data_IF_685976109810
#
_entry.id   IF_685976109810
#
_cell.length_a   1.000
_cell.length_b   1.000
_cell.length_c   1.000
_cell.angle_alpha   90.00
_cell.angle_beta   90.00
_cell.angle_gamma   90.00
#
_symmetry.space_group_name_H-M   'P 1'
#
loop_
_entity.id
_entity.type
_entity.pdbx_description
1 polymer ?
#
# COMPACT_ATOMS: atom_id res chain seq x y z
N UNK A 1 11.51 25.52 12.12
CA UNK A 1 10.37 25.76 11.62
C UNK A 1 10.31 26.89 10.15
N UNK A 2 11.55 27.27 9.43
CA UNK A 2 11.62 28.51 8.07
C UNK A 2 11.27 27.76 7.06
N UNK A 3 11.05 26.36 6.53
CA UNK A 3 10.76 25.93 5.76
C UNK A 3 10.49 24.41 5.82
N UNK A 4 9.24 24.14 4.65
CA UNK A 4 8.49 23.05 4.68
C UNK A 4 9.79 21.75 4.29
N UNK A 5 9.07 20.20 4.66
CA UNK A 5 9.15 19.26 3.83
C UNK A 5 9.33 18.91 2.63
N UNK A 6 10.30 19.19 1.72
CA UNK A 6 9.82 19.05 0.21
C UNK A 6 8.33 19.21 -0.52
N UNK A 7 9.15 19.28 -1.78
CA UNK A 7 7.85 19.18 -2.67
C UNK A 7 6.79 18.18 -2.88
N UNK A 8 5.55 19.04 -3.13
CA UNK A 8 4.37 17.73 -3.66
C UNK A 8 3.85 17.03 -1.78
N UNK A 9 2.31 16.32 -2.17
CA UNK A 9 2.19 15.42 -0.97
C UNK A 9 2.97 14.15 -1.25
N UNK A 10 3.29 13.78 0.12
CA UNK A 10 3.58 12.10 0.10
C UNK A 10 2.76 11.45 0.25
N UNK A 11 2.57 10.22 -0.24
CA UNK A 11 1.48 9.10 -0.36
C UNK A 11 2.02 8.53 1.13
N UNK A 12 3.05 8.36 1.17
CA UNK A 12 3.57 6.80 2.51
C UNK A 12 3.14 7.69 3.57
N UNK A 13 3.52 9.29 3.90
CA UNK A 13 3.25 10.33 4.92
C UNK A 13 1.31 9.95 5.00
N UNK A 14 0.81 10.29 3.96
CA UNK A 14 -0.61 10.65 3.62
C UNK A 14 -1.04 9.21 4.08
N UNK A 15 -1.07 7.82 4.46
CA UNK A 15 -1.25 7.19 4.85
C UNK A 15 -1.48 7.65 6.93
N UNK A 16 -1.10 8.41 7.22
CA UNK A 16 -1.00 8.87 8.57
C UNK A 16 -2.41 10.10 8.90
N UNK A 17 -2.23 10.31 7.92
CA UNK A 17 -3.94 11.49 7.74
C UNK A 17 -4.91 10.73 7.38
N UNK A 18 -6.06 10.91 8.19
CA UNK A 18 -6.82 10.53 8.02
C UNK A 18 -8.26 11.26 8.40
N UNK A 19 -8.23 12.52 8.66
CA UNK A 19 -9.35 13.86 8.91
C UNK A 19 -10.18 13.91 7.82
N UNK A 20 -8.88 14.05 6.53
CA UNK A 20 -9.54 15.11 5.35
C UNK A 20 -10.79 13.86 5.01
N UNK A 21 -10.46 12.40 4.73
CA UNK A 21 -11.93 11.36 4.05
C UNK A 21 -13.16 11.81 4.72
N UNK A 22 -12.95 12.08 6.56
CA UNK A 22 -14.32 12.34 6.98
C UNK A 22 -14.87 13.66 6.80
N UNK A 23 -14.15 14.47 7.15
CA UNK A 23 -14.51 15.72 7.34
C UNK A 23 -14.19 17.22 5.54
N UNK A 24 -13.02 16.55 5.21
CA UNK A 24 -13.09 17.76 3.66
C UNK A 24 -13.08 16.35 2.81
N UNK A 25 -14.08 15.55 2.64
CA UNK A 25 -13.43 14.67 0.96
C UNK A 25 -13.70 14.69 -0.22
N UNK A 26 -13.61 16.50 -0.44
CA UNK A 26 -13.10 16.69 -1.65
C UNK A 26 -11.96 16.60 -1.67
N UNK A 27 -11.24 17.42 -1.17
CA UNK A 27 -9.79 17.26 -0.48
C UNK A 27 -8.93 16.34 -1.02
N UNK A 28 -9.62 14.83 0.33
CA UNK A 28 -9.07 13.66 -0.11
C UNK A 28 -9.47 13.08 -1.24
N UNK A 29 -10.34 13.23 -2.19
CA UNK A 29 -10.57 12.44 -3.62
C UNK A 29 -9.80 13.08 -5.02
N UNK A 30 -9.63 14.29 -4.56
CA UNK A 30 -8.60 14.89 -5.35
C UNK A 30 -7.05 14.51 -5.65
N UNK A 31 -6.68 13.97 -4.01
CA UNK A 31 -5.64 13.17 -4.21
C UNK A 31 -5.51 11.82 -4.92
N UNK A 32 -6.50 11.11 -4.70
CA UNK A 32 -6.85 9.85 -5.45
C UNK A 32 -6.55 9.90 -7.05
N UNK A 33 -7.52 11.40 -7.54
CA UNK A 33 -7.11 11.48 -8.69
C UNK A 33 -5.80 11.71 -9.12
N UNK A 34 -4.92 12.86 -8.59
CA UNK A 34 -3.59 13.16 -8.82
C UNK A 34 -2.75 11.74 -8.67
N UNK A 35 -3.21 10.63 -7.55
CA UNK A 35 -2.00 9.59 -7.32
C UNK A 35 -2.56 8.58 -8.67
N UNK A 36 -3.25 8.00 -8.86
CA UNK A 36 -3.55 7.40 -10.25
C UNK A 36 -3.46 7.84 -11.43
N UNK A 37 -3.58 9.02 -11.69
CA UNK A 37 -4.35 9.19 -12.85
C UNK A 37 -2.84 10.24 -13.93
N UNK A 38 -2.24 10.81 -12.94
CA UNK A 38 -1.25 11.99 -12.57
C UNK A 38 0.42 11.04 -12.65
N UNK A 39 0.09 11.01 -10.90
CA UNK A 39 1.83 10.24 -10.04
C UNK A 39 2.20 8.68 -10.88
N UNK A 40 1.07 7.71 -10.73
CA UNK A 40 1.48 6.43 -11.76
C UNK A 40 1.62 6.34 -12.64
N UNK A 41 2.86 5.46 -12.84
CA UNK A 41 3.25 5.36 -14.65
C UNK A 41 2.36 4.29 -15.35
N UNK A 42 2.80 4.39 -16.30
CA UNK A 42 2.13 2.99 -17.48
C UNK A 42 2.73 1.71 -16.59
N UNK A 43 3.42 1.77 -16.80
CA UNK A 43 4.21 0.17 -15.41
C UNK A 43 3.36 0.11 -13.91
N UNK A 44 2.96 1.16 -13.45
CA UNK A 44 1.77 1.02 -12.72
C UNK A 44 2.83 1.46 -11.67
N UNK A 45 4.09 1.82 -11.53
CA UNK A 45 5.09 2.31 -10.76
C UNK A 45 4.56 3.67 -9.96
N UNK A 46 4.28 3.74 -8.47
CA UNK A 46 4.12 4.73 -7.87
C UNK A 46 4.78 5.02 -6.94
N UNK A 47 5.82 6.78 -7.25
CA UNK A 47 6.71 7.02 -6.25
C UNK A 47 5.73 7.88 -5.25
N UNK A 48 6.86 8.34 -4.46
CA UNK A 48 6.05 8.83 -2.79
C UNK A 48 5.84 10.23 -2.80
N UNK A 49 6.14 10.93 -3.71
CA UNK A 49 6.08 12.35 -3.82
C UNK A 49 5.35 12.69 -5.50
N UNK A 50 4.02 13.55 -5.32
CA UNK A 50 3.66 14.12 -5.75
C UNK A 50 4.60 15.58 -6.86
N UNK A 51 5.05 14.85 -8.16
CA UNK A 51 6.25 15.44 -8.76
C UNK A 51 5.20 15.97 -10.17
N UNK A 52 4.81 15.05 -10.78
CA UNK A 52 4.56 15.25 -12.46
C UNK A 52 3.46 15.92 -12.22
N UNK A 53 2.76 16.48 -11.40
CA UNK A 53 1.44 17.74 -11.15
C UNK A 53 2.37 18.83 -11.04
N UNK A 54 3.26 18.96 -10.93
CA UNK A 54 4.23 20.16 -10.80
C UNK A 54 5.64 20.42 -11.96
N UNK A 55 4.88 19.57 -12.90
CA UNK A 55 6.08 19.37 -14.16
C UNK A 55 7.50 18.74 -14.07
N UNK A 56 7.40 18.50 -12.75
CA UNK A 56 8.73 17.45 -12.68
C UNK A 56 8.74 16.20 -12.72
N UNK A 57 9.65 15.27 -12.71
CA UNK A 57 9.79 13.93 -13.26
C UNK A 57 10.20 12.54 -12.25
N UNK A 58 9.59 12.00 -11.78
CA UNK A 58 9.71 10.45 -11.04
C UNK A 58 10.70 9.64 -11.76
N UNK A 59 12.16 9.89 -10.81
CA UNK A 59 13.33 8.83 -10.92
C UNK A 59 13.76 7.72 -9.82
N UNK A 60 13.06 8.11 -8.84
CA UNK A 60 13.49 7.09 -7.75
C UNK A 60 12.43 5.84 -7.22
N UNK A 61 12.93 5.18 -6.11
CA UNK A 61 12.20 3.75 -6.15
C UNK A 61 10.51 4.19 -5.73
N UNK A 62 9.57 3.07 -6.34
CA UNK A 62 8.43 2.87 -6.32
C UNK A 62 8.17 2.60 -4.75
N UNK A 63 7.29 3.85 -3.65
CA UNK A 63 7.14 3.83 -2.55
C UNK A 63 5.69 2.44 -2.29
N UNK A 64 6.71 1.28 -1.91
CA UNK A 64 5.32 0.36 -0.96
C UNK A 64 4.27 0.38 -0.49
N UNK A 65 4.41 1.29 0.75
CA UNK A 65 3.57 1.10 1.85
C UNK A 65 2.26 2.57 1.25
N UNK A 66 3.18 3.59 0.38
CA UNK A 66 2.60 4.74 -0.04
C UNK A 66 1.41 4.16 -1.55
N UNK A 67 1.96 3.24 -1.89
CA UNK A 67 1.51 2.92 -2.99
C UNK A 67 0.40 1.91 -2.93
N UNK A 68 0.70 1.18 -2.04
CA UNK A 68 -0.38 0.10 -1.82
C UNK A 68 -1.17 0.89 -0.44
N UNK A 69 -0.78 1.77 0.10
CA UNK A 69 -1.75 2.54 1.09
C UNK A 69 -2.30 3.82 0.33
N UNK A 70 -2.41 3.95 -1.13
CA UNK A 70 -3.17 5.25 -1.81
C UNK A 70 -4.23 3.74 -2.50
N UNK A 71 -4.48 2.72 -2.29
CA UNK A 71 -5.56 1.85 -2.64
C UNK A 71 -6.56 1.17 -1.55
N UNK A 72 -5.83 1.39 -0.44
CA UNK A 72 -6.79 1.53 0.61
C UNK A 72 -7.92 2.42 0.54
N UNK A 73 -6.72 3.85 0.88
CA UNK A 73 -7.38 4.75 1.07
C UNK A 73 -8.63 5.36 -0.51
N UNK A 74 -8.14 4.96 -1.68
CA UNK A 74 -8.87 4.89 -2.53
C UNK A 74 -10.46 4.43 -2.12
N UNK A 75 -10.42 2.81 -1.91
CA UNK A 75 -11.35 2.14 -0.93
C UNK A 75 -11.84 2.74 0.13
N UNK A 76 -11.52 3.07 0.89
CA UNK A 76 -12.20 3.86 1.71
C UNK A 76 -13.15 4.82 1.19
N UNK A 77 -12.45 5.97 0.55
CA UNK A 77 -12.59 7.19 0.05
C UNK A 77 -14.06 6.95 -0.99
N UNK A 78 -14.41 5.57 -1.83
CA UNK A 78 -15.02 5.21 -2.69
C UNK A 78 -16.34 4.75 -1.96
N UNK A 79 -16.16 4.50 -0.83
CA UNK A 79 -17.51 3.46 0.13
C UNK A 79 -17.45 4.48 1.18
N UNK A 80 -17.44 5.99 1.46
CA UNK A 80 -18.12 6.65 2.47
C UNK A 80 -18.26 7.67 1.38
N UNK A 81 -18.20 7.79 0.55
CA UNK A 81 -19.02 8.79 -0.92
C UNK A 81 -20.18 7.85 -1.42
N UNK A 82 -20.12 7.09 -1.94
CA UNK A 82 -20.99 6.34 -2.93
C UNK A 82 -20.18 6.54 -4.31
N UNK A 83 -19.21 7.32 -4.54
CA UNK A 83 -19.13 8.32 -6.12
C UNK A 83 -18.47 7.07 -6.56
N UNK A 84 -19.58 6.66 -7.68
CA UNK A 84 -18.95 5.33 -8.77
C UNK A 84 -18.18 5.84 -9.70
N UNK A 85 -18.57 6.95 -10.03
CA UNK A 85 -17.33 7.48 -10.96
C UNK A 85 -16.34 8.01 -10.60
N UNK A 86 -16.07 8.39 -9.38
CA UNK A 86 -14.83 8.22 -8.78
C UNK A 86 -13.55 7.03 -9.38
N UNK A 87 -14.38 5.82 -9.21
CA UNK A 87 -13.88 4.49 -9.09
C UNK A 87 -13.51 4.48 -10.28
N UNK A 88 -14.31 4.33 -10.94
CA UNK A 88 -14.49 4.76 -12.64
C UNK A 88 -13.57 5.14 -13.01
N UNK A 89 -13.17 6.14 -13.14
CA UNK A 89 -12.27 7.14 -13.41
C UNK A 89 -11.04 6.94 -13.40
N UNK A 90 -10.34 6.02 -11.55
CA UNK A 90 -8.92 5.92 -11.67
C UNK A 90 -8.84 4.07 -11.85
N UNK A 91 -9.65 3.41 -11.91
CA UNK A 91 -9.74 2.11 -11.70
C UNK A 91 -8.81 1.65 -12.31
N UNK A 92 -8.66 1.84 -13.89
CA UNK A 92 -7.70 1.39 -14.51
C UNK A 92 -6.12 1.76 -14.10
N UNK A 93 -5.68 2.52 -13.10
CA UNK A 93 -3.99 3.02 -12.78
C UNK A 93 -4.24 2.53 -11.92
N UNK A 94 -5.61 2.59 -10.71
CA UNK A 94 -5.39 1.44 -9.38
C UNK A 94 -4.89 0.55 -9.52
N UNK A 95 -5.78 -0.28 -10.30
CA UNK A 95 -5.53 -1.76 -10.98
C UNK A 95 -4.04 -2.13 -11.03
N UNK A 96 -3.80 -1.49 -11.79
CA UNK A 96 -2.14 -1.44 -12.40
C UNK A 96 -1.24 -0.99 -11.42
N UNK A 97 -1.29 -0.27 -10.52
CA UNK A 97 -0.35 0.30 -9.02
C UNK A 97 -0.70 -1.02 -8.48
N UNK A 98 -2.00 -1.72 -8.00
CA UNK A 98 -1.81 -2.92 -7.09
C UNK A 98 -1.00 -4.13 -7.93
N UNK A 99 -1.29 -4.12 -9.24
CA UNK A 99 -0.56 -5.25 -10.04
C UNK A 99 0.81 -5.48 -9.88
N UNK A 100 1.45 -3.95 -9.67
CA UNK A 100 2.88 -3.93 -9.98
C UNK A 100 3.24 -4.78 -8.91
N UNK A 101 2.94 -4.37 -7.43
CA UNK A 101 3.24 -5.75 -6.44
C UNK A 101 3.80 -6.43 -6.71
N UNK A 102 2.57 -7.71 -7.15
CA UNK A 102 3.00 -8.93 -7.64
C UNK A 102 4.30 -9.24 -8.80
N UNK A 103 5.03 -7.97 -9.18
CA UNK A 103 5.94 -8.19 -10.38
C UNK A 103 7.26 -7.43 -9.59
N UNK A 104 7.16 -6.64 -8.78
CA UNK A 104 8.36 -5.98 -8.21
C UNK A 104 8.57 -6.11 -7.00
N UNK A 105 7.52 -6.41 -6.17
CA UNK A 105 7.90 -7.14 -4.67
C UNK A 105 7.88 -8.07 -4.42
N UNK A 106 7.29 -9.14 -5.14
CA UNK A 106 7.24 -10.43 -4.75
C UNK A 106 7.61 -11.19 -5.63
N UNK A 107 8.96 -11.91 -5.24
CA UNK A 107 9.94 -12.53 -6.08
C UNK A 107 10.22 -13.72 -7.16
N UNK A 108 9.17 -14.92 -5.64
CA UNK A 108 8.78 -15.87 -6.12
C UNK A 108 7.62 -15.93 -6.26
N UNK A 109 6.29 -15.29 -6.24
CA UNK A 109 4.99 -15.66 -6.28
C UNK A 109 4.35 -16.18 -4.97
N UNK A 110 5.05 -16.20 -4.00
CA UNK A 110 4.49 -16.69 -2.89
C UNK A 110 3.16 -16.05 -2.28
N UNK A 111 2.95 -14.83 -3.10
CA UNK A 111 2.44 -13.47 -1.95
C UNK A 111 2.70 -12.77 -0.92
N UNK A 112 3.68 -13.01 -0.37
CA UNK A 112 5.05 -12.70 0.74
C UNK A 112 5.78 -11.40 -0.13
N UNK A 113 5.56 -9.96 0.14
CA UNK A 113 6.74 -9.11 -0.60
C UNK A 113 8.04 -9.32 -0.13
N UNK A 114 8.73 -9.78 -0.78
CA UNK A 114 10.13 -10.06 -0.32
C UNK A 114 11.83 -8.98 -0.60
N UNK A 115 10.77 -8.08 -1.96
CA UNK A 115 12.10 -7.63 -2.88
C UNK A 115 12.73 -6.30 -2.29
N UNK A 116 13.43 -4.89 -2.84
CA UNK A 116 13.58 -4.36 -2.04
C UNK A 116 12.14 -3.29 -2.14
N UNK A 117 11.82 -2.43 -0.63
CA UNK A 117 10.51 -2.16 -0.41
C UNK A 117 10.72 -0.48 0.17
N UNK A 118 11.30 0.28 -0.58
CA UNK A 118 11.36 1.93 -0.03
C UNK A 118 10.01 2.15 0.56
N UNK A 119 9.82 2.63 1.84
CA UNK A 119 9.08 3.24 2.77
C UNK A 119 8.78 4.24 4.03
N UNK A 120 7.59 4.74 4.78
CA UNK A 120 8.07 6.19 5.19
C UNK A 120 9.00 6.36 6.14
N UNK A 121 9.91 5.33 6.07
CA UNK A 121 11.17 5.63 7.07
C UNK A 121 12.27 6.15 6.34
N UNK A 122 11.91 6.65 4.61
CA UNK A 122 13.23 7.30 3.88
C UNK A 122 14.33 6.22 3.92
N UNK A 123 13.83 4.72 4.02
CA UNK A 123 15.19 3.66 3.68
C UNK A 123 14.00 2.44 2.61
N UNK A 124 14.92 2.12 2.38
CA UNK A 124 14.76 0.06 1.87
C UNK A 124 14.56 -0.48 2.80
N UNK A 125 13.47 -1.41 2.86
CA UNK A 125 13.65 -3.19 3.66
C UNK A 125 13.81 -3.97 2.45
N UNK A 126 14.22 -4.95 3.12
CA UNK A 126 14.59 -6.14 1.99
C UNK A 126 14.14 -7.43 2.80
N UNK A 127 13.65 -8.70 2.20
CA UNK A 127 13.26 -9.46 3.05
C UNK A 127 11.82 -9.54 3.38
N UNK A 128 11.17 -10.19 3.59
CA UNK A 128 9.86 -10.41 3.79
C UNK A 128 9.66 -9.64 5.48
N UNK A 129 8.53 -8.80 5.46
CA UNK A 129 8.51 -7.46 6.75
C UNK A 129 7.11 -7.36 6.67
N UNK A 130 6.40 -6.98 7.97
CA UNK A 130 5.44 -6.94 8.43
C UNK A 130 4.53 -5.20 8.12
N UNK A 131 5.43 -4.50 7.89
CA UNK A 131 4.68 -3.36 7.52
C UNK A 131 3.87 -2.96 6.24
N UNK A 132 5.31 -3.81 5.11
CA UNK A 132 4.56 -3.24 3.87
C UNK A 132 3.96 -4.74 3.17
N UNK A 133 4.25 -5.98 3.99
CA UNK A 133 2.76 -6.99 3.46
C UNK A 133 1.35 -6.99 4.02
N UNK A 134 1.73 -6.44 5.28
CA UNK A 134 0.30 -5.93 6.20
C UNK A 134 -0.81 -4.66 4.85
N UNK A 135 0.27 -4.03 5.13
CA UNK A 135 -0.17 -2.89 3.46
C UNK A 135 -0.84 -3.52 2.43
N UNK A 136 -0.29 -4.70 2.08
CA UNK A 136 -0.46 -5.74 0.84
C UNK A 136 -1.74 -6.45 0.85
N UNK A 137 -1.77 -6.40 2.16
CA UNK A 137 -3.11 -7.87 2.19
C UNK A 137 -4.12 -6.53 2.60
N UNK A 138 -3.96 -5.55 3.08
CA UNK A 138 -5.27 -4.71 3.11
C UNK A 138 -5.87 -3.68 1.55
N UNK A 139 -4.84 -3.27 0.54
CA UNK A 139 -4.73 -3.32 -0.26
C UNK A 139 -5.43 -4.62 -1.54
N UNK A 140 -4.64 -5.48 -1.38
CA UNK A 140 -5.73 -7.08 -2.35
C UNK A 140 -7.29 -7.26 -1.71
N UNK A 141 -7.59 -7.00 -0.60
CA UNK A 141 -8.86 -7.08 0.15
C UNK A 141 -9.78 -5.66 -0.87
N UNK A 142 -9.00 -4.42 -0.74
CA UNK A 142 -9.48 -3.15 -1.22
C UNK A 142 -9.60 -3.40 -2.78
N UNK A 143 -9.15 -3.82 -3.25
CA UNK A 143 -8.92 -4.36 -4.41
C UNK A 143 -9.85 -5.08 -5.08
N UNK A 144 -9.87 -6.00 -4.52
CA UNK A 144 -11.17 -6.89 -4.89
C UNK A 144 -12.49 -6.99 -4.72
N UNK A 145 -12.82 -5.89 -4.06
CA UNK A 145 -13.88 -5.23 -3.83
C UNK A 145 -14.71 -4.04 -4.45
N UNK A 146 -13.27 -3.62 -5.29
CA UNK A 146 -13.07 -2.81 -6.27
C UNK A 146 -13.38 -3.14 -7.58
N UNK A 147 -12.54 -4.44 -7.52
CA UNK A 147 -12.73 -5.07 -9.12
C UNK A 147 -13.98 -5.57 -9.14
N UNK A 148 -15.00 -6.03 -8.42
CA UNK A 148 -16.14 -6.40 -8.05
C UNK A 148 -17.13 -5.47 -8.71
N UNK A 149 -16.87 -4.43 -7.99
CA UNK A 149 -17.61 -3.22 -8.35
C UNK A 149 -17.86 -2.54 -9.65
N UNK A 150 -16.15 -3.11 -10.54
CA UNK A 150 -15.98 -2.45 -11.82
C UNK A 150 -16.32 -3.82 -12.59
N UNK A 151 -17.18 -4.64 -12.50
CA UNK A 151 -17.20 -5.59 -12.97
C UNK A 151 -15.82 -6.64 -13.39
N UNK A 152 -14.82 -6.26 -12.94
CA UNK A 152 -13.65 -7.19 -13.22
C UNK A 152 -13.16 -8.34 -12.44
N UNK A 153 -14.27 -8.87 -12.82
CA UNK A 153 -14.36 -10.78 -12.05
C UNK A 153 -12.88 -11.51 -11.64
N UNK A 154 -11.94 -10.83 -13.21
CA UNK A 154 -10.41 -11.76 -13.22
C UNK A 154 -9.68 -11.02 -11.90
N UNK A 155 -9.51 -9.77 -11.53
CA UNK A 155 -8.61 -8.80 -10.80
C UNK A 155 -9.16 -8.99 -9.61
N UNK A 156 -10.48 -9.26 -9.16
CA UNK A 156 -11.48 -9.70 -7.77
C UNK A 156 -11.15 -11.30 -7.66
N UNK A 157 -11.00 -12.17 -7.99
CA UNK A 157 -10.54 -13.62 -8.13
C UNK A 157 -9.13 -13.56 -7.61
N UNK A 158 -8.06 -12.71 -8.71
CA UNK A 158 -6.84 -12.92 -8.42
C UNK A 158 -6.65 -12.23 -6.89
N UNK A 159 -6.56 -11.49 -6.58
CA UNK A 159 -6.88 -10.50 -5.74
C UNK A 159 -7.49 -10.93 -4.20
N UNK A 160 -8.32 -11.55 -4.41
CA UNK A 160 -9.00 -12.62 -2.92
C UNK A 160 -8.32 -13.68 -2.75
N UNK A 161 -7.42 -14.70 -3.85
CA UNK A 161 -6.99 -15.90 -3.66
C UNK A 161 -5.43 -15.13 -3.27
N UNK A 162 -5.05 -14.51 -3.84
CA UNK A 162 -3.12 -13.91 -3.21
C UNK A 162 -3.72 -13.43 -1.87
N UNK A 163 -4.63 -12.59 -1.66
CA UNK A 163 -5.09 -11.84 0.07
C UNK A 163 -5.08 -13.18 1.21
N UNK A 164 -5.43 -14.21 0.76
CA UNK A 164 -5.84 -15.54 1.26
C UNK A 164 -4.74 -16.45 1.60
N UNK A 165 -3.65 -16.65 0.50
CA UNK A 165 -2.66 -17.24 0.33
C UNK A 165 -1.90 -16.36 0.99
N UNK A 166 -1.26 -14.93 0.62
CA UNK A 166 -0.12 -14.57 1.28
C UNK A 166 -0.72 -14.31 2.49
N UNK A 167 -1.20 -13.54 2.99
CA UNK A 167 -1.76 -13.51 4.33
C UNK A 167 -1.15 -14.42 5.71
N UNK A 168 -1.75 -15.52 5.19
CA UNK A 168 -1.72 -17.05 5.67
C UNK A 168 -0.09 -17.47 5.80
N UNK A 169 0.71 -17.34 4.95
CA UNK A 169 2.00 -17.48 4.82
C UNK A 169 2.49 -16.77 5.27
N UNK A 170 2.21 -15.42 5.44
CA UNK A 170 3.25 -14.10 6.11
C UNK A 170 2.98 -14.17 7.79
N UNK A 171 1.72 -14.76 7.74
CA UNK A 171 1.65 -14.73 9.38
C UNK A 171 2.62 -16.31 9.96
N UNK A 172 2.67 -17.78 9.37
CA UNK A 172 3.24 -18.30 9.48
C UNK A 172 5.16 -18.31 9.23
N UNK A 173 5.45 -17.07 8.68
CA UNK A 173 6.87 -16.82 7.89
C UNK A 173 7.15 -15.65 9.46
N UNK A 174 6.39 -14.88 9.87
CA UNK A 174 7.07 -13.76 10.43
C UNK A 174 6.52 -13.56 12.14
N UNK A 175 5.57 -14.21 12.22
CA UNK A 175 5.06 -14.71 13.86
C UNK A 175 6.08 -15.31 14.58
N UNK A 176 6.65 -14.09 15.65
CA UNK A 176 7.54 -14.77 16.38
C UNK A 176 7.16 -15.06 17.91
N UNK A 177 6.17 -15.76 17.92
CA UNK A 177 5.63 -16.23 19.21
C UNK A 177 4.74 -15.14 20.15
N UNK A 178 5.07 -13.78 19.95
CA UNK A 178 4.15 -12.32 20.24
C UNK A 178 3.99 -10.91 19.52
N UNK A 179 4.88 -10.72 18.54
CA UNK A 179 4.96 -9.77 17.46
C UNK A 179 5.47 -10.44 16.07
N UNK A 180 5.10 -9.68 15.62
CA UNK A 180 5.92 -10.11 13.63
C UNK A 180 7.61 -9.27 13.56
N UNK A 181 7.86 -10.24 13.39
CA UNK A 181 9.68 -10.03 12.67
C UNK A 181 9.86 -9.81 11.39
N UNK A 182 10.92 -9.13 11.19
CA UNK A 182 11.49 -9.64 9.67
C UNK A 182 12.40 -10.59 8.80
N UNK A 183 12.53 -10.98 8.59
CA UNK A 183 13.15 -12.53 7.92
C UNK A 183 13.99 -11.73 6.72
N UNK A 184 15.16 -12.23 6.82
CA UNK A 184 16.55 -11.54 6.14
C UNK A 184 17.86 -12.46 6.43
N UNK A 185 18.27 -12.82 5.02
CA UNK A 185 19.38 -13.71 5.88
C UNK A 185 20.47 -13.23 6.51
N UNK A 186 20.83 -11.81 6.06
CA UNK A 186 21.80 -10.81 6.65
C UNK A 186 21.41 -9.29 6.77
N UNK A 187 21.07 -9.63 8.33
CA UNK A 187 20.06 -8.10 8.84
C UNK A 187 21.16 -7.11 8.60
N UNK A 188 22.54 -7.08 8.57
CA UNK A 188 23.51 -6.45 8.75
C UNK A 188 23.42 -6.02 6.91
N UNK A 189 23.79 -6.91 5.84
CA UNK A 189 24.00 -5.96 4.54
C UNK A 189 23.31 -4.89 3.79
N UNK A 190 22.17 -4.57 4.57
CA UNK A 190 21.05 -3.52 4.07
C UNK A 190 21.26 -2.47 5.49
N UNK A 191 21.83 -1.26 5.14
CA UNK A 191 21.14 -0.57 6.55
C UNK A 191 19.78 -0.51 6.99
N UNK A 192 19.77 -0.32 8.32
CA UNK A 192 18.34 0.11 9.40
C UNK A 192 17.07 -0.84 8.63
N UNK A 193 17.37 -2.34 8.83
CA UNK A 193 16.78 -3.37 8.76
C UNK A 193 16.57 -3.92 10.49
N UNK A 194 15.54 -3.99 10.83
CA UNK A 194 14.46 -4.24 11.89
C UNK A 194 15.39 -5.17 12.29
N UNK A 195 15.11 -7.16 11.50
CA UNK A 195 15.45 -8.25 11.75
C UNK A 195 14.23 -8.74 13.01
N UNK A 196 14.79 -9.25 13.70
CA UNK A 196 14.13 -9.69 15.49
C UNK A 196 13.42 -8.99 15.86
N UNK A 197 13.51 -7.32 15.57
CA UNK A 197 12.85 -6.09 16.38
C UNK A 197 11.62 -6.17 16.29
N UNK A 198 10.63 -5.68 17.11
CA UNK A 198 9.21 -5.43 17.43
C UNK A 198 9.24 -3.77 16.53
N UNK A 199 8.79 -3.61 15.50
CA UNK A 199 8.11 -2.43 14.64
C UNK A 199 7.12 -1.85 15.04
N UNK A 200 7.09 -0.84 15.17
CA UNK A 200 6.15 -0.23 15.67
C UNK A 200 4.81 -0.23 15.16
N UNK A 201 5.44 -0.30 13.72
CA UNK A 201 4.05 -0.07 12.51
C UNK A 201 4.22 -1.14 12.05
N UNK A 202 4.01 -2.53 12.30
CA UNK A 202 4.22 -3.05 11.98
C UNK A 202 2.53 -3.96 11.59
N UNK A 203 1.69 -3.43 12.10
CA UNK A 203 0.58 -3.51 12.02
C UNK A 203 -0.46 -2.20 11.02
N UNK A 204 0.41 -1.53 10.27
CA UNK A 204 -0.03 -0.40 10.19
C UNK A 204 -1.49 -0.68 8.82
N UNK A 205 -1.24 -1.61 7.95
CA UNK A 205 -2.11 -1.51 7.08
C UNK A 205 -3.39 -2.63 7.90
N UNK A 206 -3.63 -2.84 8.71
CA UNK A 206 -4.05 -3.79 9.52
C UNK A 206 -5.08 -2.48 9.89
N UNK A 207 -4.19 -1.31 10.69
CA UNK A 207 -5.13 -0.31 11.09
C UNK A 207 -6.36 0.07 10.16
N UNK A 208 -4.95 0.54 8.82
CA UNK A 208 -5.93 1.09 7.65
C UNK A 208 -6.95 0.61 7.03
N UNK A 209 -6.97 -0.94 6.95
CA UNK A 209 -8.19 -2.15 6.88
C UNK A 209 -9.30 -1.65 7.86
N UNK A 210 -8.82 -1.53 9.53
CA UNK A 210 -10.22 -1.20 10.31
C UNK A 210 -11.02 0.07 9.73
N UNK A 211 -9.59 1.32 9.46
CA UNK A 211 -10.46 2.23 9.22
C UNK A 211 -11.52 2.70 8.14
N UNK A 212 -11.10 1.86 6.86
CA UNK A 212 -11.61 1.72 6.10
C UNK A 212 -12.64 0.76 5.85
N UNK A 213 -12.81 0.13 7.11
CA UNK A 213 -14.47 -0.88 7.17
C UNK A 213 -14.05 -2.41 6.26
N UNK A 214 -12.62 -2.43 6.02
CA UNK A 214 -12.09 -4.12 5.52
C UNK A 214 -11.84 -5.15 6.93
N UNK A 215 -11.84 -5.03 8.03
CA UNK A 215 -12.22 -5.48 9.37
C UNK A 215 -10.59 -6.37 9.12
N UNK A 216 -10.47 -7.43 9.64
CA UNK A 216 -8.82 -8.33 10.01
C UNK A 216 -8.68 -8.19 8.50
N UNK A 217 -7.07 -8.27 8.11
CA UNK A 217 -6.77 -8.64 7.34
C UNK A 217 -5.44 -9.67 7.66
N UNK A 218 -5.20 -10.04 9.34
CA UNK A 218 -4.34 -10.77 9.94
C UNK A 218 -5.44 -11.75 10.78
N UNK A 219 -4.65 -12.69 11.63
CA UNK A 219 -5.23 -13.34 12.59
C UNK A 219 -5.94 -12.56 13.68
N UNK A 220 -6.88 -12.55 14.62
CA UNK A 220 -7.17 -11.52 15.86
C UNK A 220 -6.61 -11.66 16.70
N UNK A 221 -6.36 -13.00 17.06
CA UNK A 221 -5.66 -13.25 18.25
C UNK A 221 -4.35 -13.07 18.30
#
# INVERSE_FOLDING_TARGET
DNAGCCEGNCTHVWNYEQTLAFLYPSLERDMRLTEFNVETDETGKMEFRTKKLFGGSNNFHPAADGQLGSIIRLYRDWKLSGDHDLLATVWDNAKRALDFAFSYWDSDGDYVLDSQQHNTYDIEFYGPNSLTNSMFYGALKAGAEMAKAMGDRQSESTYRNAFLQGSQRMDQLLWDDDYYIQVIDDVNQYKYQYGKGCLSDQLLGQTLSHVAGLGHILPKE
#
